data_IF_328661362359
#
_entry.id   IF_328661362359
#
_cell.length_a   1.000
_cell.length_b   1.000
_cell.length_c   1.000
_cell.angle_alpha   90.00
_cell.angle_beta   90.00
_cell.angle_gamma   90.00
#
_symmetry.space_group_name_H-M   'P 1'
#
loop_
_entity.id
_entity.type
_entity.pdbx_description
1 polymer ?
#
# COMPACT_ATOMS: atom_id res chain seq x y z
N UNK A 1 27.02 9.01 -15.93
CA UNK A 1 26.39 10.03 -17.00
C UNK A 1 25.00 9.46 -16.91
N UNK A 2 23.97 10.66 -16.78
CA UNK A 2 22.76 10.13 -15.77
C UNK A 2 21.85 10.37 -17.54
N UNK A 3 21.44 9.27 -18.12
CA UNK A 3 21.32 9.36 -19.33
C UNK A 3 19.58 10.05 -19.16
N UNK A 4 18.51 10.79 -20.63
CA UNK A 4 17.49 10.95 -20.32
C UNK A 4 16.32 10.23 -19.69
N UNK A 5 16.39 8.36 -20.12
CA UNK A 5 15.74 7.92 -19.78
C UNK A 5 16.38 7.94 -17.88
N UNK A 6 16.52 7.48 -17.47
CA UNK A 6 17.55 7.40 -15.74
C UNK A 6 16.80 8.77 -15.43
N UNK A 7 16.74 10.00 -15.62
CA UNK A 7 15.87 11.13 -15.61
C UNK A 7 14.62 10.99 -15.40
N UNK A 8 13.63 10.19 -16.62
CA UNK A 8 12.21 10.03 -16.27
C UNK A 8 11.82 8.73 -15.16
N UNK A 9 12.71 8.31 -15.31
CA UNK A 9 12.07 7.20 -14.25
C UNK A 9 12.77 7.42 -12.74
N UNK A 10 13.52 8.27 -12.29
CA UNK A 10 13.66 8.75 -10.93
C UNK A 10 12.31 10.20 -10.65
N UNK A 11 12.23 10.68 -11.53
CA UNK A 11 11.00 11.77 -11.85
C UNK A 11 9.34 11.10 -11.30
N UNK A 12 9.30 9.72 -12.44
CA UNK A 12 8.21 8.99 -11.88
C UNK A 12 8.33 8.17 -10.62
N UNK A 13 9.45 7.49 -9.92
CA UNK A 13 9.49 7.39 -8.80
C UNK A 13 8.93 8.52 -7.73
N UNK A 14 9.42 9.76 -7.85
CA UNK A 14 9.07 10.42 -6.94
C UNK A 14 7.65 11.29 -7.50
N UNK A 15 7.11 11.29 -8.64
CA UNK A 15 5.80 11.59 -8.90
C UNK A 15 4.85 10.48 -7.78
N UNK A 16 5.08 9.40 -8.13
CA UNK A 16 4.42 8.15 -7.56
C UNK A 16 4.34 8.07 -6.12
N UNK A 17 5.69 8.95 -5.46
CA UNK A 17 5.69 9.12 -3.66
C UNK A 17 4.78 9.70 -3.28
N UNK A 18 4.69 11.51 -4.83
CA UNK A 18 3.67 12.51 -4.02
C UNK A 18 2.66 11.95 -4.14
N UNK A 19 1.92 11.43 -5.02
CA UNK A 19 0.55 10.79 -5.40
C UNK A 19 0.16 9.71 -4.02
N UNK A 20 1.02 8.80 -3.50
CA UNK A 20 0.93 8.32 -2.27
C UNK A 20 0.52 8.72 -1.02
N UNK A 21 1.17 9.76 -1.27
CA UNK A 21 1.33 11.07 0.33
C UNK A 21 -0.21 11.69 -0.31
N UNK A 22 -0.50 12.24 -1.22
CA UNK A 22 -1.65 12.73 -1.10
C UNK A 22 -2.69 11.77 -1.20
N UNK A 23 -2.44 10.76 -1.64
CA UNK A 23 -3.79 9.66 -1.32
C UNK A 23 -4.03 9.22 0.46
N UNK A 24 -2.78 9.25 1.01
CA UNK A 24 -2.56 9.20 2.80
C UNK A 24 -3.40 10.42 3.31
N UNK A 25 -3.15 11.36 3.20
CA UNK A 25 -3.89 12.83 3.36
C UNK A 25 -5.24 13.07 2.88
N UNK A 26 -5.64 12.38 1.57
CA UNK A 26 -6.75 12.77 1.30
C UNK A 26 -7.69 11.48 2.05
N UNK A 27 -7.57 10.67 1.56
CA UNK A 27 -8.21 9.37 2.42
C UNK A 27 -8.60 9.02 3.92
N UNK A 28 -7.16 9.83 4.73
CA UNK A 28 -7.22 10.15 6.15
C UNK A 28 -8.29 11.16 6.66
N UNK A 29 -8.83 11.86 5.90
CA UNK A 29 -9.75 12.81 6.15
C UNK A 29 -11.00 12.20 6.92
N UNK A 30 -11.07 12.85 8.06
CA UNK A 30 -12.70 12.46 8.87
C UNK A 30 -12.38 10.61 8.64
N UNK A 31 -11.28 10.32 9.19
CA UNK A 31 -10.99 8.68 8.98
C UNK A 31 -10.94 7.84 10.19
N UNK A 32 -11.00 6.81 10.69
CA UNK A 32 -10.13 6.57 12.17
C UNK A 32 -9.31 6.52 12.05
N UNK A 33 -8.50 6.91 13.52
CA UNK A 33 -6.96 6.54 14.18
C UNK A 33 -6.78 5.72 14.91
N UNK A 34 -5.62 4.97 14.94
CA UNK A 34 -4.97 3.92 15.68
C UNK A 34 -4.07 4.69 15.95
N UNK A 35 -3.77 4.88 17.70
CA UNK A 35 -2.13 5.72 18.49
C UNK A 35 -1.83 6.93 17.73
N UNK A 36 -3.11 7.87 17.72
CA UNK A 36 -2.74 9.14 17.02
C UNK A 36 -3.10 8.98 15.65
N UNK A 37 -2.28 8.05 15.04
CA UNK A 37 -2.10 7.92 13.34
C UNK A 37 -3.34 7.61 12.62
N UNK A 38 -4.15 7.97 11.44
CA UNK A 38 -4.89 7.63 10.30
C UNK A 38 -4.66 6.17 9.99
N UNK A 39 -6.01 5.58 10.32
CA UNK A 39 -5.12 3.88 10.04
C UNK A 39 -5.60 3.60 8.18
N UNK A 40 -6.16 5.05 7.73
CA UNK A 40 -5.77 4.90 6.16
C UNK A 40 -4.25 5.60 5.27
N UNK A 41 -3.62 6.34 6.47
CA UNK A 41 -2.27 6.43 6.26
C UNK A 41 -1.35 4.89 6.71
N UNK A 42 -1.53 4.70 7.32
CA UNK A 42 -0.81 2.90 8.19
C UNK A 42 -0.86 2.23 6.92
N UNK A 43 -2.23 2.12 6.46
CA UNK A 43 -2.94 1.04 5.35
C UNK A 43 -1.37 1.57 3.89
N UNK A 44 -1.65 2.89 3.33
CA UNK A 44 -0.84 3.01 2.47
C UNK A 44 0.80 2.89 2.98
N UNK A 45 1.35 3.36 3.62
CA UNK A 45 2.41 3.51 4.13
C UNK A 45 3.14 1.80 4.72
N UNK A 46 2.35 0.89 4.76
CA UNK A 46 2.77 -0.49 4.65
C UNK A 46 2.46 -0.84 3.45
N UNK A 47 1.52 -0.93 2.20
CA UNK A 47 1.71 -1.06 1.15
C UNK A 47 2.74 -0.48 0.18
N UNK A 48 3.39 0.55 0.49
CA UNK A 48 4.56 1.03 -0.17
C UNK A 48 5.66 0.33 0.43
N UNK A 49 5.79 -0.29 1.91
CA UNK A 49 6.52 -0.84 2.15
C UNK A 49 7.27 -2.18 2.15
N UNK A 50 5.94 -2.81 1.79
CA UNK A 50 5.69 -4.12 1.12
C UNK A 50 6.35 -3.91 -0.11
N UNK A 51 5.73 -3.02 -1.16
CA UNK A 51 6.30 -3.42 -2.45
C UNK A 51 7.29 -2.68 -2.23
N UNK A 52 8.23 -1.83 -1.76
CA UNK A 52 9.31 -1.69 -1.52
C UNK A 52 10.62 -2.94 -1.63
N UNK A 53 10.23 -3.36 -0.52
CA UNK A 53 10.71 -4.38 0.73
C UNK A 53 10.93 -6.24 -0.69
N UNK A 54 9.27 -6.04 -1.23
CA UNK A 54 9.41 -7.43 -2.27
C UNK A 54 9.88 -6.69 -3.51
N UNK A 55 9.93 -5.43 -4.11
CA UNK A 55 10.78 -5.14 -5.34
C UNK A 55 12.11 -5.58 -5.69
N UNK A 56 13.37 -5.88 -4.46
CA UNK A 56 14.40 -6.31 -4.93
C UNK A 56 14.32 -7.76 -5.53
N UNK A 57 13.70 -8.79 -4.43
CA UNK A 57 13.58 -10.34 -5.16
C UNK A 57 13.09 -9.84 -6.03
N UNK A 58 11.97 -9.56 -6.76
CA UNK A 58 10.38 -9.24 -7.67
C UNK A 58 11.76 -8.87 -8.64
N UNK A 59 12.75 -7.84 -8.98
CA UNK A 59 13.55 -7.82 -10.24
C UNK A 59 14.37 -8.67 -9.57
N UNK A 60 14.88 -9.45 -9.17
CA UNK A 60 16.05 -10.33 -9.12
C UNK A 60 15.63 -11.64 -9.83
N UNK A 61 14.18 -12.29 -9.58
CA UNK A 61 14.01 -13.32 -10.41
C UNK A 61 12.98 -13.02 -11.18
N UNK A 62 12.14 -12.02 -11.50
CA UNK A 62 11.22 -11.69 -12.58
C UNK A 62 10.42 -12.86 -13.12
N UNK A 63 9.67 -13.63 -11.96
CA UNK A 63 9.13 -14.50 -11.80
C UNK A 63 7.30 -14.05 -12.18
N UNK A 64 6.62 -14.39 -12.84
CA UNK A 64 5.20 -13.67 -12.39
C UNK A 64 4.12 -14.24 -11.30
N UNK A 65 4.37 -15.42 -10.69
CA UNK A 65 4.23 -16.38 -9.91
C UNK A 65 4.50 -15.45 -9.04
N UNK A 66 6.06 -14.63 -8.45
CA UNK A 66 6.10 -14.15 -7.16
C UNK A 66 5.28 -12.68 -7.53
N UNK A 67 5.16 -11.83 -8.24
CA UNK A 67 4.49 -10.85 -8.16
C UNK A 67 2.64 -11.20 -7.73
N UNK A 68 2.07 -12.34 -8.48
CA UNK A 68 0.85 -12.40 -7.99
C UNK A 68 1.06 -12.98 -6.06
N UNK A 69 1.58 -13.40 -5.97
CA UNK A 69 2.10 -13.65 -4.45
C UNK A 69 1.63 -12.70 -3.66
N UNK A 70 3.00 -11.56 -3.79
CA UNK A 70 3.30 -10.61 -3.41
C UNK A 70 1.97 -9.29 -3.28
N UNK A 71 1.23 -9.19 -4.65
CA UNK A 71 -0.18 -8.73 -4.77
C UNK A 71 -1.48 -9.26 -3.91
N UNK A 72 -1.48 -10.28 -3.80
CA UNK A 72 -2.45 -11.21 -3.19
C UNK A 72 -2.16 -10.95 -1.51
N UNK A 73 -0.57 -11.56 -0.92
CA UNK A 73 -0.39 -10.91 0.03
C UNK A 73 -0.17 -9.78 0.80
N UNK A 74 -0.01 -8.47 -0.04
CA UNK A 74 -0.40 -7.65 0.36
C UNK A 74 -2.33 -6.71 0.15
N UNK A 75 -2.67 -7.51 -0.38
CA UNK A 75 -4.51 -7.43 -0.33
C UNK A 75 -4.58 -7.88 1.23
N UNK A 76 -4.18 -9.33 1.02
CA UNK A 76 -5.15 -9.47 2.24
C UNK A 76 -4.46 -9.01 3.90
N UNK A 77 -3.48 -9.16 3.91
CA UNK A 77 -2.48 -8.65 5.22
C UNK A 77 -2.82 -6.69 5.06
N UNK A 78 -2.57 -6.00 4.10
CA UNK A 78 -3.31 -4.84 4.65
C UNK A 78 -4.80 -4.43 5.43
N UNK A 79 -5.89 -5.79 4.30
CA UNK A 79 -7.09 -5.79 4.97
C UNK A 79 -7.29 -6.23 6.35
N UNK A 80 -6.73 -7.66 6.67
CA UNK A 80 -6.93 -7.54 8.10
C UNK A 80 -6.38 -6.58 9.10
N UNK A 81 -5.12 -5.86 8.77
CA UNK A 81 -4.89 -4.85 9.50
C UNK A 81 -5.89 -3.62 9.70
N UNK A 82 -6.17 -3.58 8.65
CA UNK A 82 -7.25 -2.28 8.45
C UNK A 82 -8.48 -2.49 9.32
N UNK A 83 -9.07 -3.99 9.44
CA UNK A 83 -9.95 -4.27 10.31
C UNK A 83 -9.80 -4.34 11.64
N UNK A 84 -8.83 -4.98 11.81
CA UNK A 84 -7.79 -5.10 13.22
C UNK A 84 -7.89 -4.18 14.15
N UNK A 85 -7.72 -2.38 13.36
CA UNK A 85 -7.30 -1.23 13.63
C UNK A 85 -8.44 -0.40 13.32
N UNK A 86 -9.67 -1.19 12.90
CA UNK A 86 -10.99 0.02 12.89
C UNK A 86 -12.01 -0.29 14.36
N UNK A 87 -12.12 0.96 14.92
CA UNK A 87 -12.67 1.03 15.94
C UNK A 87 -14.18 0.51 16.27
N UNK A 88 -14.64 -0.26 14.71
CA UNK A 88 -15.67 -0.71 15.18
C UNK A 88 -15.91 -1.51 13.57
N UNK A 89 -16.26 -2.80 13.75
CA UNK A 89 -16.24 -3.85 12.73
C UNK A 89 -17.76 -4.29 12.41
N UNK A 90 -18.54 -3.32 11.79
CA UNK A 90 -20.10 -4.25 11.44
C UNK A 90 -20.43 -4.77 10.70
N UNK A 91 -21.45 -5.52 10.24
CA UNK A 91 -21.74 -6.00 9.14
C UNK A 91 -21.30 -6.10 7.49
N UNK A 92 -20.87 -4.51 7.13
CA UNK A 92 -20.71 -4.26 6.38
C UNK A 92 -19.32 -4.71 6.29
N UNK A 93 -18.26 -3.77 7.38
CA UNK A 93 -16.97 -4.05 7.07
C UNK A 93 -16.49 -5.87 7.00
N UNK A 94 -17.33 -6.78 7.75
CA UNK A 94 -17.36 -7.81 7.56
C UNK A 94 -17.52 -8.81 5.93
N UNK A 95 -18.46 -8.02 5.40
CA UNK A 95 -18.78 -8.30 3.63
C UNK A 95 -17.59 -8.04 3.46
N UNK A 96 -16.99 -6.61 3.37
CA UNK A 96 -15.87 -6.29 2.52
C UNK A 96 -14.42 -6.88 2.80
N UNK A 97 -14.57 -7.46 4.28
CA UNK A 97 -13.68 -8.50 4.74
C UNK A 97 -13.19 -9.60 3.85
N UNK A 98 -14.79 -10.14 3.49
CA UNK A 98 -15.21 -11.38 2.36
C UNK A 98 -14.89 -11.18 1.27
N UNK A 99 -14.62 -10.12 0.68
CA UNK A 99 -14.69 -10.08 -0.75
C UNK A 99 -12.86 -9.65 -1.02
N UNK A 100 -12.39 -10.12 0.08
CA UNK A 100 -10.85 -10.01 -0.39
C UNK A 100 -10.41 -11.68 -0.15
#
# INVERSE_FOLDING_TARGET
MITKSSLKGVLGFFIVILIGIGLALAGSQHGASALGVPIFALAVGLIFSIQWLVFIPAFAMQTEKFFDITGALTYISVTLITVLLSPSVDTRVILLLIMV
#
